data_IF_289579984416
#
_entry.id   IF_289579984416
#
_cell.length_a   1.000
_cell.length_b   1.000
_cell.length_c   1.000
_cell.angle_alpha   90.00
_cell.angle_beta   90.00
_cell.angle_gamma   90.00
#
_symmetry.space_group_name_H-M   'P 1'
#
loop_
_entity.id
_entity.type
_entity.pdbx_description
1 polymer ?
#
# COMPACT_ATOMS: atom_id res chain seq x y z
N UNK A 1 -11.04 -7.86 -13.82
CA UNK A 1 -10.14 -9.24 -13.46
C UNK A 1 -10.48 -9.21 -11.77
N UNK A 2 -11.10 -10.49 -11.38
CA UNK A 2 -11.22 -10.25 -10.05
C UNK A 2 -9.40 -9.94 -9.68
N UNK A 3 -8.84 -10.03 -9.76
CA UNK A 3 -7.33 -9.78 -9.16
C UNK A 3 -7.31 -8.02 -8.91
N UNK A 4 -7.60 -7.68 -9.94
CA UNK A 4 -7.55 -6.03 -10.43
C UNK A 4 -8.64 -5.32 -9.56
N UNK A 5 -10.01 -6.00 -9.16
CA UNK A 5 -10.50 -5.62 -8.18
C UNK A 5 -9.96 -5.76 -6.63
N UNK A 6 -9.81 -6.97 -6.61
CA UNK A 6 -9.16 -7.47 -4.90
C UNK A 6 -8.10 -5.72 -4.56
N UNK A 7 -7.37 -5.99 -5.66
CA UNK A 7 -6.18 -4.80 -5.23
C UNK A 7 -6.71 -3.80 -5.29
N UNK A 8 -7.35 -3.06 -5.74
CA UNK A 8 -7.90 -1.84 -5.93
C UNK A 8 -8.98 -1.38 -4.79
N UNK A 9 -9.36 -2.73 -4.24
CA UNK A 9 -10.47 -2.87 -2.72
C UNK A 9 -9.42 -2.74 -2.03
N UNK A 10 -8.36 -3.76 -1.90
CA UNK A 10 -7.25 -4.00 -0.72
C UNK A 10 -6.67 -1.53 -0.54
N UNK A 11 -6.54 -1.51 -2.01
CA UNK A 11 -5.89 0.24 -1.66
C UNK A 11 -6.96 1.47 -1.00
N UNK A 12 -8.15 0.75 -1.05
CA UNK A 12 -9.64 1.81 -1.12
C UNK A 12 -9.74 1.46 0.50
N UNK A 13 -9.64 -0.42 1.42
CA UNK A 13 -9.81 0.05 2.39
C UNK A 13 -8.57 0.28 3.25
N UNK A 14 -7.44 0.23 3.08
CA UNK A 14 -5.97 0.79 3.63
C UNK A 14 -6.35 2.48 3.81
N UNK A 15 -7.00 3.26 2.49
CA UNK A 15 -7.09 4.56 2.55
C UNK A 15 -7.81 5.36 3.35
N UNK A 16 -9.35 4.29 3.40
CA UNK A 16 -9.91 4.59 4.26
C UNK A 16 -9.65 4.31 5.69
N UNK A 17 -9.04 3.13 6.23
CA UNK A 17 -8.14 3.14 7.85
C UNK A 17 -7.34 4.24 8.23
N UNK A 18 -6.25 4.91 7.05
CA UNK A 18 -5.69 5.48 7.66
C UNK A 18 -6.34 6.97 7.70
N UNK A 19 -6.91 6.84 6.78
CA UNK A 19 -7.80 8.78 7.11
C UNK A 19 -8.53 8.73 8.21
N UNK A 20 -9.06 7.69 8.47
CA UNK A 20 -9.72 7.49 10.25
C UNK A 20 -8.96 7.74 10.60
N UNK A 21 -8.00 7.36 10.84
CA UNK A 21 -6.84 7.26 12.08
C UNK A 21 -6.29 8.85 12.25
N UNK A 22 -5.53 9.57 11.05
CA UNK A 22 -5.25 10.87 11.05
C UNK A 22 -6.47 11.46 11.67
N UNK A 23 -7.66 11.57 10.94
CA UNK A 23 -8.59 12.35 12.12
C UNK A 23 -8.34 12.20 13.51
N UNK A 24 -8.43 11.08 13.89
CA UNK A 24 -8.05 10.76 15.45
C UNK A 24 -6.86 11.41 16.17
N UNK A 25 -6.17 11.56 15.39
CA UNK A 25 -4.40 11.85 15.38
C UNK A 25 -4.18 13.69 15.55
N UNK A 26 -5.72 14.24 14.63
CA UNK A 26 -5.17 15.80 14.15
C UNK A 26 -4.58 15.37 13.38
N UNK A 27 -3.98 15.05 12.23
CA UNK A 27 -2.91 14.79 11.27
C UNK A 27 -3.47 15.03 10.02
N UNK A 28 -3.35 16.03 9.63
CA UNK A 28 -3.39 15.97 8.12
C UNK A 28 -3.73 14.90 7.26
N UNK A 29 -4.74 14.27 6.76
CA UNK A 29 -5.24 12.84 6.07
C UNK A 29 -4.75 12.52 4.49
N UNK A 30 -4.36 14.04 4.01
CA UNK A 30 -4.11 13.96 2.20
C UNK A 30 -3.45 12.81 2.02
N UNK A 31 -1.79 13.21 2.73
CA UNK A 31 -1.00 12.83 2.13
C UNK A 31 -0.55 11.11 2.15
N UNK A 32 -1.52 10.49 3.43
CA UNK A 32 -1.69 9.15 3.78
C UNK A 32 -2.58 8.42 3.13
N UNK A 33 -3.63 9.24 2.38
CA UNK A 33 -4.30 8.74 1.88
C UNK A 33 -3.83 8.61 0.02
N UNK A 34 -3.38 9.52 -0.16
CA UNK A 34 -2.75 9.25 -1.30
C UNK A 34 -1.78 7.86 -1.41
N UNK A 35 -0.99 7.76 -0.36
CA UNK A 35 0.43 7.08 -0.63
C UNK A 35 -0.39 5.60 0.19
N UNK A 36 -1.44 5.57 0.66
CA UNK A 36 -2.40 4.12 0.26
C UNK A 36 -2.77 3.78 -0.67
N UNK A 37 -3.60 4.77 -1.30
CA UNK A 37 -4.02 4.40 -2.96
C UNK A 37 -3.16 4.04 -3.55
N UNK A 38 -1.45 4.61 -3.32
CA UNK A 38 -0.50 4.18 -4.61
C UNK A 38 0.34 2.57 -3.84
N UNK A 39 -0.05 2.40 -3.01
CA UNK A 39 0.60 1.43 -2.20
C UNK A 39 0.78 -0.31 -3.09
N UNK A 40 -0.51 -0.33 -4.01
CA UNK A 40 -0.66 -1.58 -4.77
C UNK A 40 -0.25 -0.63 -6.44
N UNK A 41 0.28 0.25 -6.85
CA UNK A 41 0.79 0.43 -8.15
C UNK A 41 1.60 -0.48 -9.00
N UNK A 42 2.27 -1.06 -8.19
CA UNK A 42 2.94 -2.41 -8.67
C UNK A 42 2.00 -3.20 -9.43
N UNK A 43 1.19 -3.61 -8.22
CA UNK A 43 0.15 -5.15 -8.78
C UNK A 43 -0.48 -4.48 -9.51
N UNK A 44 -0.92 -3.27 -10.00
CA UNK A 44 -1.97 -2.54 -10.94
C UNK A 44 -1.27 -2.72 -12.18
N UNK A 45 0.05 -2.21 -12.20
CA UNK A 45 0.88 -2.19 -13.16
C UNK A 45 0.91 -3.63 -14.09
N UNK A 46 1.36 -4.73 -13.21
CA UNK A 46 1.35 -6.06 -14.03
C UNK A 46 -0.22 -6.83 -14.62
N UNK A 47 -0.82 -6.32 -13.79
CA UNK A 47 -2.60 -6.65 -13.90
C UNK A 47 -2.92 -5.74 -15.71
N UNK A 48 -2.37 -4.03 -15.53
CA UNK A 48 -2.59 -3.78 -16.71
C UNK A 48 -2.28 -3.79 -17.91
N UNK A 49 -0.66 -4.31 -17.90
CA UNK A 49 0.03 -4.80 -19.05
C UNK A 49 -0.22 -6.39 -19.77
N UNK A 50 -0.52 -7.29 -18.48
CA UNK A 50 -1.62 -8.12 -18.76
C UNK A 50 -2.53 -8.00 -19.46
N UNK A 51 -3.38 -7.46 -19.18
CA UNK A 51 -4.61 -7.07 -20.04
C UNK A 51 -4.22 -6.98 -21.32
N UNK A 52 -3.51 -5.82 -21.58
CA UNK A 52 -3.10 -5.44 -22.48
C UNK A 52 -2.51 -6.55 -23.95
N UNK A 53 -1.83 -7.55 -22.76
CA UNK A 53 -1.01 -8.44 -24.05
C UNK A 53 -2.60 -9.21 -23.97
N UNK A 54 -3.29 -9.23 -23.01
CA UNK A 54 -4.09 -10.63 -23.93
C UNK A 54 -5.40 -10.13 -24.75
N UNK A 55 -5.25 -8.77 -24.98
CA UNK A 55 -5.98 -7.98 -26.32
C UNK A 55 -5.52 -8.58 -27.02
N UNK A 56 -4.24 -8.99 -27.38
CA UNK A 56 -3.23 -9.44 -28.27
C UNK A 56 -3.71 -10.46 -28.64
N UNK A 57 -4.19 -11.05 -28.09
CA UNK A 57 -4.65 -12.04 -28.45
C UNK A 57 -4.04 -13.46 -27.28
N UNK A 58 -3.40 -13.25 -26.85
CA UNK A 58 -2.38 -14.14 -25.37
C UNK A 58 -3.37 -14.73 -24.17
N UNK A 59 -3.54 -15.93 -23.60
CA UNK A 59 -4.11 -16.65 -22.79
C UNK A 59 -3.55 -16.26 -21.45
N UNK A 60 -4.60 -15.39 -20.72
CA UNK A 60 -3.95 -15.29 -19.12
C UNK A 60 -5.21 -16.01 -18.48
N UNK A 61 -4.85 -16.69 -17.36
CA UNK A 61 -5.78 -16.89 -16.35
C UNK A 61 -5.02 -15.92 -15.08
N UNK A 62 -6.11 -16.26 -14.20
CA UNK A 62 -5.92 -15.47 -12.91
C UNK A 62 -4.59 -16.35 -11.77
N UNK A 63 -3.86 -17.53 -12.38
CA UNK A 63 -3.01 -18.39 -12.03
C UNK A 63 -1.58 -17.68 -12.07
N UNK A 64 -1.59 -17.75 -13.86
CA UNK A 64 -0.63 -16.90 -14.22
C UNK A 64 -0.20 -15.32 -13.87
N UNK A 65 -1.30 -14.69 -14.15
CA UNK A 65 -1.46 -13.39 -13.35
C UNK A 65 -0.78 -13.11 -11.79
N UNK A 66 -1.24 -14.17 -10.63
CA UNK A 66 -0.74 -14.12 -9.64
C UNK A 66 0.73 -14.23 -9.54
N UNK A 67 1.55 -15.01 -10.24
CA UNK A 67 2.77 -15.53 -10.49
C UNK A 67 3.39 -14.13 -11.00
N UNK A 68 2.80 -13.52 -12.29
CA UNK A 68 3.21 -12.44 -12.53
C UNK A 68 3.45 -11.39 -11.59
N UNK A 69 2.63 -11.25 -10.64
CA UNK A 69 2.51 -10.39 -9.95
C UNK A 69 3.68 -10.58 -8.42
N UNK A 70 3.50 -11.95 -7.59
CA UNK A 70 4.95 -12.00 -7.35
C UNK A 70 6.02 -11.99 -7.61
N UNK A 71 6.48 -12.04 -9.40
CA UNK A 71 7.53 -11.87 -9.91
C UNK A 71 7.67 -10.19 -10.31
N UNK A 72 7.23 -9.42 -10.36
CA UNK A 72 7.22 -8.01 -11.31
C UNK A 72 6.97 -6.96 -10.63
N UNK A 73 5.60 -7.31 -9.93
CA UNK A 73 4.90 -6.08 -8.96
C UNK A 73 5.94 -5.37 -8.20
N UNK A 74 6.82 -5.64 -7.30
CA UNK A 74 8.10 -4.82 -6.97
C UNK A 74 8.79 -4.18 -7.60
N UNK A 75 9.60 -4.68 -8.72
CA UNK A 75 10.29 -3.92 -9.12
C UNK A 75 9.81 -3.37 -9.95
N UNK A 76 8.04 -3.06 -10.97
CA UNK A 76 7.98 -2.36 -11.10
C UNK A 76 7.12 -0.96 -10.69
N UNK A 77 6.89 -1.35 -9.27
CA UNK A 77 7.14 -0.14 -8.08
C UNK A 77 8.03 0.47 -7.67
N UNK A 78 9.32 -0.43 -8.12
CA UNK A 78 10.63 0.84 -7.76
C UNK A 78 10.49 1.42 -8.77
N UNK A 79 10.44 1.15 -9.91
CA UNK A 79 10.97 1.54 -11.53
C UNK A 79 10.00 2.75 -11.29
N UNK A 80 8.20 3.25 -10.93
CA UNK A 80 7.50 3.63 -11.40
C UNK A 80 7.71 4.98 -10.42
N UNK A 81 8.33 4.49 -8.60
CA UNK A 81 8.99 5.48 -8.01
C UNK A 81 9.83 6.49 -8.42
N UNK A 82 10.89 6.01 -8.72
CA UNK A 82 12.48 6.72 -9.57
C UNK A 82 11.92 7.35 -10.74
N UNK A 83 11.00 6.84 -11.70
CA UNK A 83 11.00 7.02 -13.23
C UNK A 83 9.44 8.39 -12.70
N UNK A 84 8.84 8.24 -12.21
CA UNK A 84 7.81 9.36 -11.40
C UNK A 84 7.77 10.49 -10.55
N UNK A 85 9.15 10.25 -10.08
CA UNK A 85 9.74 11.00 -9.37
C UNK A 85 9.28 11.44 -8.00
N UNK A 86 8.89 10.71 -7.59
CA UNK A 86 7.35 10.68 -6.32
C UNK A 86 8.63 11.70 -5.16
N UNK A 87 7.87 12.25 -4.44
CA UNK A 87 8.68 12.33 -3.57
C UNK A 87 9.16 11.91 -2.20
N UNK A 88 10.50 11.74 -1.42
CA UNK A 88 10.85 11.71 -0.67
C UNK A 88 9.64 10.94 0.23
N UNK A 89 9.05 12.03 0.96
CA UNK A 89 8.15 12.08 1.82
C UNK A 89 7.06 10.73 1.91
N UNK A 90 6.46 10.87 0.35
CA UNK A 90 5.85 10.15 0.08
C UNK A 90 5.65 8.68 0.06
N UNK A 91 7.32 8.42 -0.40
CA UNK A 91 7.78 6.95 -0.79
C UNK A 91 8.18 6.86 0.56
N UNK A 92 8.28 7.22 1.93
CA UNK A 92 8.40 6.87 3.15
C UNK A 92 7.33 6.55 3.68
N UNK A 93 6.14 7.45 3.26
CA UNK A 93 4.83 6.79 3.44
C UNK A 93 4.37 5.38 3.49
N UNK A 94 4.85 5.35 2.09
CA UNK A 94 4.57 3.94 1.38
C UNK A 94 5.54 2.45 1.81
N UNK A 95 6.58 2.79 2.05
CA UNK A 95 7.44 2.39 2.58
C UNK A 95 6.83 1.57 4.09
N UNK A 96 6.59 2.50 4.69
CA UNK A 96 6.25 2.37 6.21
C UNK A 96 5.22 1.49 6.16
N UNK A 97 4.07 1.27 5.50
CA UNK A 97 3.01 0.04 5.29
C UNK A 97 3.50 -1.52 5.61
N UNK A 98 4.48 -1.49 5.03
CA UNK A 98 4.99 -2.95 5.08
C UNK A 98 5.78 -2.81 6.55
N UNK A 99 6.61 -1.76 6.61
CA UNK A 99 7.53 -1.88 8.32
C UNK A 99 8.37 -0.32 8.27
N UNK A 100 7.92 -0.20 9.29
CA UNK A 100 8.70 0.95 9.96
C UNK A 100 10.48 0.72 10.17
N UNK A 101 11.17 2.16 9.85
CA UNK A 101 11.82 2.48 9.93
C UNK A 101 12.34 2.15 11.66
N UNK A 102 13.93 1.40 11.38
CA UNK A 102 14.36 1.18 13.24
C UNK A 102 15.15 2.10 13.69
N UNK A 103 15.66 3.24 13.10
CA UNK A 103 15.75 4.43 13.92
C UNK A 103 14.80 5.19 14.44
N UNK A 104 14.88 5.79 13.31
CA UNK A 104 13.68 7.46 13.28
C UNK A 104 12.31 7.25 12.58
N UNK A 105 11.66 7.52 12.85
CA UNK A 105 10.51 7.53 12.53
C UNK A 105 9.24 8.61 12.91
N UNK A 106 8.51 9.10 11.86
CA UNK A 106 6.98 10.34 12.24
C UNK A 106 6.33 9.56 11.76
N UNK A 107 5.21 10.00 13.05
CA UNK A 107 3.95 9.60 13.62
C UNK A 107 3.08 9.20 12.50
N UNK A 108 3.04 9.84 10.98
CA UNK A 108 2.41 9.53 9.79
C UNK A 108 2.82 8.61 9.16
N UNK A 109 4.18 7.94 9.69
CA UNK A 109 4.83 6.57 9.02
C UNK A 109 3.97 5.80 10.24
N UNK A 110 4.02 6.02 11.02
CA UNK A 110 3.50 4.88 12.43
C UNK A 110 1.96 4.93 12.23
N UNK A 111 1.18 5.74 11.72
CA UNK A 111 0.03 5.66 11.31
C UNK A 111 -0.45 4.39 10.18
N UNK A 112 0.63 4.77 9.03
CA UNK A 112 0.59 4.03 8.10
C UNK A 112 0.65 2.43 8.53
N UNK A 113 1.45 2.18 9.16
CA UNK A 113 2.07 0.34 9.45
C UNK A 113 0.39 0.38 10.33
N UNK A 114 -0.26 1.41 11.41
CA UNK A 114 -1.30 1.03 12.02
C UNK A 114 -2.55 0.71 10.97
N UNK A 115 -2.29 1.25 10.15
CA UNK A 115 -3.38 0.97 9.17
C UNK A 115 -3.37 -0.35 8.61
N UNK A 116 -2.31 -0.35 8.30
CA UNK A 116 -2.18 -1.59 7.38
C UNK A 116 -2.56 -3.31 8.39
N UNK A 117 -1.85 -2.78 9.75
CA UNK A 117 -1.70 -4.14 10.91
C UNK A 117 -3.51 -4.37 10.87
N UNK A 118 -4.36 -3.05 10.98
CA UNK A 118 -5.66 -2.92 11.13
C UNK A 118 -6.22 -3.97 9.91
N UNK A 119 -5.96 -3.51 8.63
CA UNK A 119 -6.32 -4.11 7.96
C UNK A 119 -6.14 -5.72 7.31
N UNK A 120 -4.89 -5.69 7.92
CA UNK A 120 -4.77 -7.18 7.49
C UNK A 120 -4.49 -8.29 8.78
N UNK A 121 -5.63 -7.51 9.68
CA UNK A 121 -6.03 -8.34 10.80
C UNK A 121 -4.30 -9.23 11.62
N UNK A 122 -3.71 -8.42 12.03
CA UNK A 122 -2.29 -8.66 12.68
C UNK A 122 -2.85 -8.65 14.03
N UNK A 123 -1.89 -9.07 15.16
CA UNK A 123 -2.04 -10.32 16.51
C UNK A 123 -2.59 -8.68 17.23
N UNK A 124 -3.34 -8.37 18.62
CA UNK A 124 -3.66 -7.49 19.20
C UNK A 124 -2.57 -6.91 19.57
N UNK A 125 -1.40 -7.46 20.32
CA UNK A 125 -0.53 -6.92 20.70
C UNK A 125 0.65 -5.74 19.96
N UNK A 126 0.98 -6.31 18.53
CA UNK A 126 1.07 -5.36 17.60
C UNK A 126 0.41 -4.25 17.50
N UNK A 127 -0.93 -4.29 17.44
CA UNK A 127 -1.95 -3.29 17.20
C UNK A 127 -1.95 -2.44 18.18
N UNK A 128 -1.73 -2.77 19.32
CA UNK A 128 -1.70 -1.78 20.98
C UNK A 128 -0.18 -1.45 21.30
N UNK A 129 0.67 -1.91 20.52
CA UNK A 129 2.38 -1.07 19.93
C UNK A 129 2.00 -0.03 19.62
N UNK A 130 1.33 -0.23 18.02
CA UNK A 130 1.62 0.98 17.34
C UNK A 130 0.33 2.13 17.80
N UNK A 131 -0.19 1.72 18.32
CA UNK A 131 -1.66 3.02 18.65
C UNK A 131 -1.11 3.40 19.80
N UNK A 132 -0.12 3.21 20.76
CA UNK A 132 0.89 3.46 21.62
C UNK A 132 1.53 4.91 20.99
N UNK A 133 2.34 4.01 19.75
CA UNK A 133 3.61 5.01 19.21
C UNK A 133 2.72 5.98 18.35
N UNK A 134 1.52 5.48 17.92
CA UNK A 134 0.58 7.04 17.52
C UNK A 134 0.46 7.96 18.22
N UNK A 135 0.19 7.59 19.81
CA UNK A 135 -0.44 8.25 20.84
C UNK A 135 -1.72 8.31 20.66
N UNK A 136 -2.65 7.29 19.82
CA UNK A 136 -4.07 6.97 20.32
C UNK A 136 -4.55 5.66 21.31
N UNK A 137 -3.34 5.08 22.04
CA UNK A 137 -3.98 4.11 22.88
C UNK A 137 -4.01 4.72 24.36
#
# INVERSE_FOLDING_TARGET
SLLLREHLEAAERLADQVVALARQAGIDPAPLQVAALLHRMGELCVLLQSQRWASQGHALDDRVLGRAIGDFARPFAIALKSQWGLPIALRELIGAIYALPQVQFRREQVLMRLAAALCNGEPPATVERLRRLAGLG
#
